data_IF_135596454237
#
_entry.id   IF_135596454237
#
_cell.length_a   1.000
_cell.length_b   1.000
_cell.length_c   1.000
_cell.angle_alpha   90.00
_cell.angle_beta   90.00
_cell.angle_gamma   90.00
#
_symmetry.space_group_name_H-M   'P 1'
#
loop_
_entity.id
_entity.type
_entity.pdbx_description
1 polymer ?
#
# COMPACT_ATOMS: atom_id res chain seq x y z
N UNK A 1 19.37 11.23 7.53
CA UNK A 1 17.95 11.54 7.62
C UNK A 1 17.08 11.96 6.60
N UNK A 2 16.35 11.58 6.38
CA UNK A 2 15.50 11.67 5.07
C UNK A 2 14.31 12.35 5.77
N UNK A 3 13.45 13.57 4.86
CA UNK A 3 12.31 14.06 5.06
C UNK A 3 11.44 13.75 3.86
N UNK A 4 10.53 13.58 4.24
CA UNK A 4 9.61 12.96 2.93
C UNK A 4 9.01 14.08 2.24
N UNK A 5 8.83 15.02 2.63
CA UNK A 5 8.62 16.09 1.79
C UNK A 5 10.16 16.68 0.95
N UNK A 6 11.08 15.62 1.02
CA UNK A 6 12.35 16.27 0.10
C UNK A 6 12.05 14.79 -1.06
N UNK A 7 11.29 14.39 -1.04
CA UNK A 7 11.35 13.03 -2.12
C UNK A 7 10.17 13.79 -3.04
N UNK A 8 10.31 13.00 -4.26
CA UNK A 8 9.04 13.16 -5.37
C UNK A 8 8.06 11.87 -5.25
N UNK A 9 6.77 12.78 -5.20
CA UNK A 9 5.60 11.37 -5.52
C UNK A 9 6.47 10.79 -7.19
N UNK A 10 6.54 9.61 -7.06
CA UNK A 10 6.10 8.83 -8.05
C UNK A 10 4.88 7.82 -8.53
N UNK A 11 4.95 7.57 -9.53
CA UNK A 11 3.85 6.19 -9.87
C UNK A 11 4.74 5.21 -9.81
N UNK A 12 3.68 4.07 -9.24
CA UNK A 12 3.81 2.82 -8.50
C UNK A 12 3.92 1.55 -9.68
N UNK A 13 4.43 0.79 -9.24
CA UNK A 13 4.23 -0.22 -10.30
C UNK A 13 2.86 -0.39 -11.21
N UNK A 14 2.58 -0.88 -12.48
CA UNK A 14 1.07 -0.75 -13.16
C UNK A 14 0.68 -2.02 -12.71
N UNK A 15 -0.63 -1.93 -13.65
CA UNK A 15 -1.32 -3.09 -13.68
C UNK A 15 -2.38 -3.70 -12.64
N UNK A 16 -2.08 -3.48 -11.36
CA UNK A 16 -3.23 -3.46 -10.52
C UNK A 16 -3.95 -2.32 -9.33
N UNK A 17 -3.32 -1.40 -9.52
CA UNK A 17 -4.09 -0.03 -9.16
C UNK A 17 -4.96 0.76 -9.96
N UNK A 18 -6.10 1.14 -9.96
CA UNK A 18 -7.31 1.74 -10.42
C UNK A 18 -7.08 2.97 -10.51
N UNK A 19 -6.92 3.33 -9.32
CA UNK A 19 -6.64 4.88 -9.32
C UNK A 19 -5.33 5.57 -9.49
N UNK A 20 -5.19 7.20 -8.89
CA UNK A 20 -4.14 7.95 -9.15
C UNK A 20 -3.20 7.29 -7.72
N UNK A 21 -3.14 6.19 -7.88
CA UNK A 21 -2.06 6.19 -6.33
C UNK A 21 -0.38 6.60 -6.54
N UNK A 22 -0.06 7.49 -5.47
CA UNK A 22 1.19 7.94 -5.88
C UNK A 22 2.12 7.25 -4.94
N UNK A 23 3.54 7.13 -4.62
CA UNK A 23 4.40 6.73 -3.42
C UNK A 23 5.35 7.29 -3.69
N UNK A 24 6.14 7.18 -2.47
CA UNK A 24 7.70 7.87 -2.53
C UNK A 24 8.22 6.29 -1.84
N UNK A 25 9.59 6.40 -2.49
CA UNK A 25 10.22 4.84 -1.72
C UNK A 25 11.02 5.62 -0.56
N UNK A 26 11.17 5.25 0.56
CA UNK A 26 11.58 5.81 1.52
C UNK A 26 13.08 4.91 1.38
N UNK A 27 12.97 3.49 1.36
CA UNK A 27 14.64 3.11 1.72
C UNK A 27 14.02 1.55 0.80
N UNK A 28 15.37 1.51 0.47
CA UNK A 28 15.17 -0.31 -0.20
C UNK A 28 16.65 -1.17 -0.05
N UNK A 29 16.55 -2.61 0.16
CA UNK A 29 17.64 -3.09 -0.04
C UNK A 29 17.81 -3.78 -1.24
N UNK A 30 18.51 -3.73 -1.97
CA UNK A 30 19.43 -4.47 -3.22
C UNK A 30 19.43 -6.02 -3.42
N UNK A 31 19.60 -6.31 -2.59
CA UNK A 31 19.98 -7.59 -1.90
C UNK A 31 18.50 -7.97 -1.67
N UNK A 32 17.70 -8.34 -0.83
CA UNK A 32 16.52 -8.91 -0.79
C UNK A 32 15.24 -8.32 -1.30
N UNK A 33 15.41 -6.82 -1.82
CA UNK A 33 14.03 -6.26 -2.78
C UNK A 33 13.48 -5.27 -1.68
N UNK A 34 13.65 -6.16 0.06
CA UNK A 34 12.94 -5.21 0.99
C UNK A 34 12.83 -3.66 0.52
N UNK A 35 11.61 -3.66 0.86
CA UNK A 35 10.96 -1.62 0.55
C UNK A 35 10.03 -1.42 1.62
N UNK A 36 10.45 0.20 2.15
CA UNK A 36 9.75 0.96 2.63
C UNK A 36 9.09 2.20 1.94
N UNK A 37 8.30 2.19 1.99
CA UNK A 37 7.05 3.12 0.97
C UNK A 37 5.88 3.94 1.68
N UNK A 38 6.13 5.36 1.33
CA UNK A 38 4.98 6.50 1.69
C UNK A 38 3.81 6.07 0.39
N UNK A 39 2.78 5.77 0.48
CA UNK A 39 1.55 5.96 -0.55
C UNK A 39 0.47 6.13 -0.38
N UNK A 40 -0.13 7.36 -1.13
CA UNK A 40 -1.13 8.20 -1.39
C UNK A 40 -2.35 7.35 -2.00
N UNK A 41 -3.30 7.13 -1.32
CA UNK A 41 -4.62 7.01 -2.19
C UNK A 41 -5.62 7.52 -2.43
N UNK A 42 -6.15 8.05 -3.71
CA UNK A 42 -6.81 8.73 -3.61
C UNK A 42 -8.00 8.19 -3.58
N UNK A 43 -9.39 9.19 -3.19
CA UNK A 43 -10.54 8.58 -3.34
C UNK A 43 -11.19 7.47 -4.44
N UNK A 44 -12.05 6.35 -3.92
CA UNK A 44 -12.51 5.22 -4.87
C UNK A 44 -11.84 3.62 -4.54
N UNK A 45 -11.93 3.06 -5.20
CA UNK A 45 -11.42 1.59 -5.54
C UNK A 45 -9.98 1.33 -5.73
N UNK A 46 -9.20 1.44 -4.42
CA UNK A 46 -7.61 1.88 -5.03
C UNK A 46 -7.08 0.45 -5.99
N UNK A 47 -7.25 -0.76 -5.84
CA UNK A 47 -6.76 -1.93 -6.54
C UNK A 47 -7.72 -3.09 -6.63
N UNK A 48 -6.94 -3.57 -7.81
CA UNK A 48 -7.39 -5.10 -8.10
C UNK A 48 -7.44 -6.02 -6.50
N UNK A 49 -7.90 -7.05 -6.43
CA UNK A 49 -7.50 -8.03 -6.06
C UNK A 49 -5.95 -8.65 -6.53
N UNK A 50 -4.82 -8.82 -5.57
CA UNK A 50 -3.95 -9.50 -6.13
C UNK A 50 -3.37 -10.02 -4.68
N UNK A 51 -2.01 -10.54 -4.67
CA UNK A 51 -0.67 -11.22 -3.85
C UNK A 51 0.50 -10.32 -4.00
N UNK A 52 1.17 -10.64 -3.12
CA UNK A 52 2.44 -10.23 -3.22
C UNK A 52 3.20 -11.77 -2.90
N UNK A 53 3.32 -12.52 -4.14
CA UNK A 53 4.58 -13.83 -3.87
C UNK A 53 5.59 -14.17 -3.05
N UNK A 54 6.32 -13.06 -3.29
CA UNK A 54 7.69 -12.71 -2.69
C UNK A 54 7.97 -12.16 -1.37
N UNK A 55 6.75 -11.41 -0.98
CA UNK A 55 7.03 -10.50 0.09
C UNK A 55 5.85 -10.72 0.90
N UNK A 56 6.01 -10.54 2.78
CA UNK A 56 5.07 -10.04 3.28
C UNK A 56 5.02 -8.79 3.63
N UNK A 57 3.36 -8.46 4.19
CA UNK A 57 3.56 -7.41 3.63
C UNK A 57 3.03 -6.33 4.88
N UNK A 58 3.41 -5.49 5.72
CA UNK A 58 3.24 -4.67 7.03
C UNK A 58 2.68 -3.22 6.07
N UNK A 59 1.05 -2.67 6.60
CA UNK A 59 0.75 -1.23 5.82
C UNK A 59 0.58 -0.56 7.37
N UNK A 60 0.90 0.30 7.60
CA UNK A 60 0.89 1.41 8.57
C UNK A 60 -0.34 2.40 8.14
N UNK A 61 -2.10 2.59 8.92
CA UNK A 61 -2.26 4.05 8.06
C UNK A 61 -1.62 5.02 9.27
N UNK A 62 -1.55 6.27 8.13
CA UNK A 62 -1.17 7.40 8.65
C UNK A 62 -2.58 8.25 9.18
N UNK A 63 -3.35 8.06 7.71
CA UNK A 63 -4.37 9.50 8.13
C UNK A 63 -5.49 8.76 6.70
N UNK A 64 -7.01 9.08 6.74
CA UNK A 64 -7.74 8.76 5.72
C UNK A 64 -8.77 8.01 6.15
N UNK A 65 -9.74 7.51 5.47
CA UNK A 65 -10.62 6.45 5.64
C UNK A 65 -10.90 5.50 4.71
N UNK A 66 -11.26 4.23 4.67
CA UNK A 66 -11.80 3.64 3.67
C UNK A 66 -12.68 2.76 3.89
N UNK A 67 -13.58 1.95 3.23
CA UNK A 67 -14.83 0.92 3.82
C UNK A 67 -14.12 -0.41 3.54
N UNK A 68 -14.24 -1.25 4.38
CA UNK A 68 -13.69 -2.45 4.58
C UNK A 68 -14.74 -3.48 3.80
N UNK A 69 -14.06 -4.83 3.82
CA UNK A 69 -15.36 -5.97 2.65
C UNK A 69 -17.00 -5.83 3.73
N UNK A 70 -16.69 -5.59 4.81
CA UNK A 70 -18.46 -5.96 5.51
C UNK A 70 -19.02 -4.31 5.64
N UNK A 71 -18.27 -3.36 4.77
CA UNK A 71 -18.95 -2.02 4.59
C UNK A 71 -19.14 -1.25 5.65
N UNK A 72 -18.03 -1.53 7.04
CA UNK A 72 -18.13 -0.83 7.88
C UNK A 72 -16.69 0.50 7.36
N UNK A 73 -16.83 1.21 8.05
CA UNK A 73 -15.69 2.60 7.89
C UNK A 73 -14.70 2.44 8.52
N UNK A 74 -13.09 2.13 8.46
CA UNK A 74 -11.85 2.52 8.69
C UNK A 74 -11.33 3.91 9.31
N UNK A 75 -10.76 4.44 10.09
CA UNK A 75 -10.38 5.59 9.82
C UNK A 75 -8.86 4.90 10.36
N UNK A 76 -7.98 5.73 9.59
CA UNK A 76 -6.81 5.32 9.21
C UNK A 76 -6.09 6.50 10.23
N UNK A 77 -4.89 5.65 11.10
CA UNK A 77 -3.41 6.54 11.77
C UNK A 77 -2.95 5.01 12.28
N UNK A 78 -2.07 5.93 12.96
CA UNK A 78 -0.58 5.18 12.93
C UNK A 78 -0.92 4.10 14.51
N UNK A 79 -1.97 3.64 14.62
CA UNK A 79 -2.16 2.71 15.79
C UNK A 79 -2.96 1.79 14.91
N UNK A 80 -3.26 1.72 13.41
CA UNK A 80 -4.03 0.79 12.37
C UNK A 80 -3.04 0.05 12.04
N UNK A 81 -2.62 -1.23 12.38
CA UNK A 81 -1.24 -1.92 11.31
C UNK A 81 -1.95 -3.12 10.51
N UNK A 82 -1.50 -3.31 9.44
CA UNK A 82 -2.29 -4.61 8.91
C UNK A 82 -0.90 -5.20 8.16
N UNK A 83 -1.11 -6.58 8.35
CA UNK A 83 -0.45 -7.73 8.07
C UNK A 83 -1.03 -8.35 7.04
N UNK A 84 -0.30 -8.53 6.18
CA UNK A 84 -0.78 -9.75 4.95
C UNK A 84 0.71 -10.32 4.64
N UNK A 85 0.43 -11.79 4.60
CA UNK A 85 1.57 -13.07 4.58
C UNK A 85 1.81 -13.34 3.07
N UNK A 86 2.91 -13.74 2.81
CA UNK A 86 3.44 -14.04 1.50
C UNK A 86 2.42 -14.58 0.74
N UNK A 87 2.16 -14.10 -0.37
CA UNK A 87 1.16 -14.88 -1.17
C UNK A 87 -0.14 -14.77 -1.05
N UNK A 88 -0.89 -14.53 0.38
CA UNK A 88 -2.07 -13.78 0.48
C UNK A 88 -2.64 -12.78 -0.34
N UNK A 89 -3.60 -13.34 -0.71
CA UNK A 89 -4.80 -12.51 -1.43
C UNK A 89 -5.07 -11.34 -0.97
N UNK A 90 -5.30 -10.11 -1.50
CA UNK A 90 -5.93 -8.92 -0.90
C UNK A 90 -6.20 -7.82 -1.61
N UNK A 91 -6.88 -6.43 -1.34
CA UNK A 91 -7.01 -5.26 -2.16
C UNK A 91 -8.25 -5.13 -2.56
N UNK A 92 -8.86 -4.22 -3.63
CA UNK A 92 -10.44 -4.60 -3.71
C UNK A 92 -10.90 -3.11 -2.45
N UNK A 93 -10.15 -2.72 -1.83
CA UNK A 93 -10.64 -1.74 -1.00
C UNK A 93 -11.01 -0.26 -1.50
N UNK A 94 -12.20 0.19 -0.79
CA UNK A 94 -12.92 1.25 -1.58
C UNK A 94 -12.26 2.61 -0.42
N UNK A 95 -11.59 3.77 -1.04
CA UNK A 95 -11.25 4.54 -0.02
C UNK A 95 -12.20 5.39 -0.03
N UNK A 96 -12.83 6.28 1.06
CA UNK A 96 -13.63 7.12 1.03
C UNK A 96 -13.28 8.40 1.72
N UNK A 97 -11.93 8.95 2.01
CA UNK A 97 -11.08 9.88 1.83
C UNK A 97 -9.78 9.14 1.62
N UNK A 98 -8.97 10.08 1.17
CA UNK A 98 -7.75 9.95 0.50
C UNK A 98 -6.78 9.56 1.85
N UNK A 99 -6.27 8.38 1.84
CA UNK A 99 -5.18 7.88 2.39
C UNK A 99 -3.81 8.04 2.11
N UNK A 100 -3.25 8.09 3.68
CA UNK A 100 -2.02 8.26 3.43
C UNK A 100 -1.25 6.81 4.32
N UNK A 101 -0.47 6.21 3.30
CA UNK A 101 -0.06 4.87 4.71
C UNK A 101 1.32 4.52 4.38
N UNK A 102 1.90 3.85 4.62
CA UNK A 102 3.27 3.35 4.62
C UNK A 102 3.39 2.29 4.99
N UNK A 103 4.28 1.39 4.15
CA UNK A 103 4.19 0.06 3.39
C UNK A 103 5.56 -0.32 3.93
N UNK A 104 5.44 -1.25 4.13
CA UNK A 104 7.17 -2.29 4.11
C UNK A 104 6.42 -3.62 3.83
N UNK A 105 7.55 -4.29 2.79
CA UNK A 105 7.65 -5.34 1.92
C UNK A 105 8.91 -6.28 2.33
N UNK A 106 9.55 -7.18 3.09
CA UNK A 106 10.35 -7.82 2.94
C UNK A 106 11.08 -8.26 2.32
N UNK A 107 10.53 -8.70 0.85
CA UNK A 107 10.73 -8.67 -0.40
C UNK A 107 10.19 -8.20 -1.24
N UNK A 108 11.25 -8.46 -2.44
CA UNK A 108 10.59 -8.19 -3.88
C UNK A 108 9.22 -7.45 -3.86
N UNK A 109 8.17 -6.27 -3.96
CA UNK A 109 6.82 -6.32 -3.89
C UNK A 109 6.09 -6.23 -4.89
N UNK A 110 6.14 -7.39 -6.20
CA UNK A 110 6.02 -7.22 -7.15
C UNK A 110 4.61 -7.93 -6.68
N UNK A 111 3.38 -7.50 -7.30
CA UNK A 111 2.12 -7.77 -7.23
C UNK A 111 1.96 -9.45 -8.32
N UNK A 112 1.21 -9.95 -7.98
CA UNK A 112 0.18 -10.69 -8.76
C UNK A 112 -1.31 -10.39 -8.85
N UNK A 113 -1.78 -10.51 -9.99
CA UNK A 113 -3.48 -9.80 -9.50
C UNK A 113 -4.28 -11.58 -9.86
N UNK A 114 -5.26 -11.47 -8.96
CA UNK A 114 -6.33 -12.60 -8.88
C UNK A 114 -7.60 -12.08 -9.76
N UNK A 115 -7.29 -12.17 -10.67
CA UNK A 115 -9.37 -11.59 -11.36
C UNK A 115 -9.27 -13.32 -11.95
#
# INVERSE_FOLDING_TARGET
MVLFEDLEWEDPPRGYYLTDVKQKTLWKDEKTGATLALIKFPEGVADKIHSHPEANQIVIGLSGEMEMPDGSLATLSPTAIYVFDKGEKHGSSNVTKECLTLFFWDGPPKPEVHE
#
